data_IF_891405314822
#
_entry.id   IF_891405314822
#
_cell.length_a   1.000
_cell.length_b   1.000
_cell.length_c   1.000
_cell.angle_alpha   90.00
_cell.angle_beta   90.00
_cell.angle_gamma   90.00
#
_symmetry.space_group_name_H-M   'P 1'
#
loop_
_entity.id
_entity.type
_entity.pdbx_description
1 polymer ?
#
# COMPACT_ATOMS: atom_id res chain seq x y z
N UNK A 1 24.70 8.16 -6.07
CA UNK A 1 23.82 7.44 -5.33
C UNK A 1 22.42 6.88 -6.10
N UNK A 2 22.66 5.63 -6.74
CA UNK A 2 21.52 4.99 -7.58
C UNK A 2 19.92 5.10 -6.78
N UNK A 3 19.31 5.78 -7.85
CA UNK A 3 17.92 5.85 -7.46
C UNK A 3 17.79 4.84 -6.41
N UNK A 4 17.02 4.99 -5.58
CA UNK A 4 16.45 3.69 -4.21
C UNK A 4 15.26 3.02 -4.86
N UNK A 5 14.15 4.05 -5.83
CA UNK A 5 13.04 4.24 -6.15
C UNK A 5 12.64 4.56 -7.27
N UNK A 6 11.60 3.97 -8.06
CA UNK A 6 10.71 4.46 -9.48
C UNK A 6 9.36 4.71 -8.91
N UNK A 7 8.98 5.90 -9.31
CA UNK A 7 7.41 6.53 -8.98
C UNK A 7 6.32 6.62 -9.97
N UNK A 8 5.32 5.52 -9.07
CA UNK A 8 4.10 5.71 -10.29
C UNK A 8 3.24 6.52 -10.13
N UNK A 9 2.73 7.23 -10.82
CA UNK A 9 1.62 8.31 -10.37
C UNK A 9 0.02 7.96 -10.99
N UNK A 10 -1.09 8.04 -10.98
CA UNK A 10 -2.38 8.20 -11.75
C UNK A 10 -2.00 8.44 -12.93
N UNK A 11 -1.42 9.35 -13.48
CA UNK A 11 -1.30 9.86 -14.68
C UNK A 11 -0.45 9.54 -15.55
N UNK A 12 0.44 8.68 -14.92
CA UNK A 12 1.66 7.64 -15.55
C UNK A 12 0.51 6.87 -16.36
N UNK A 13 -0.46 5.72 -15.31
CA UNK A 13 -1.23 4.76 -16.08
C UNK A 13 -1.97 5.10 -16.76
N UNK A 14 -2.60 6.35 -16.78
CA UNK A 14 -3.43 6.95 -18.12
C UNK A 14 -2.61 7.23 -18.94
N UNK A 15 -1.32 6.93 -19.11
CA UNK A 15 -0.59 7.57 -20.40
C UNK A 15 -0.12 5.85 -20.91
N UNK A 16 0.32 5.34 -20.01
CA UNK A 16 1.59 4.46 -20.31
C UNK A 16 0.38 2.92 -20.04
N UNK A 17 -0.78 3.00 -19.21
CA UNK A 17 -1.29 1.70 -18.65
C UNK A 17 -0.10 1.02 -17.64
N UNK A 18 -0.41 -0.14 -17.09
CA UNK A 18 -0.39 -0.91 -16.17
C UNK A 18 1.12 -1.79 -16.50
N UNK A 19 1.22 -2.00 -17.77
CA UNK A 19 2.33 -2.63 -18.31
C UNK A 19 3.60 -2.81 -17.83
N UNK A 20 4.17 -1.51 -17.42
CA UNK A 20 5.67 -0.96 -17.57
C UNK A 20 5.32 -1.16 -16.06
N UNK A 21 4.35 -0.75 -15.20
CA UNK A 21 4.49 -1.04 -13.74
C UNK A 21 5.18 -2.81 -13.51
N UNK A 22 4.05 -3.39 -14.19
CA UNK A 22 4.23 -5.17 -14.07
C UNK A 22 5.78 -5.59 -14.37
N UNK A 23 5.92 -5.22 -15.49
CA UNK A 23 7.80 -5.11 -15.77
C UNK A 23 8.58 -5.13 -14.68
N UNK A 24 8.38 -3.59 -14.14
CA UNK A 24 9.02 -2.97 -13.34
C UNK A 24 8.90 -4.08 -11.24
N UNK A 25 7.50 -4.85 -11.81
CA UNK A 25 7.59 -5.75 -10.22
C UNK A 25 8.06 -7.00 -10.54
N UNK A 26 8.02 -7.64 -11.76
CA UNK A 26 8.84 -8.66 -12.49
C UNK A 26 10.49 -8.81 -11.95
N UNK A 27 11.09 -7.44 -12.50
CA UNK A 27 12.86 -7.15 -12.51
C UNK A 27 13.07 -6.77 -10.67
N UNK A 28 11.60 -6.26 -10.20
CA UNK A 28 12.27 -6.36 -8.49
C UNK A 28 12.32 -7.51 -8.22
N UNK A 29 10.88 -8.11 -8.07
CA UNK A 29 10.97 -9.43 -7.35
C UNK A 29 12.13 -10.63 -7.26
N UNK A 30 13.21 -10.07 -8.67
CA UNK A 30 14.49 -11.24 -8.90
C UNK A 30 15.98 -10.44 -8.27
N UNK A 31 15.59 -9.38 -8.08
CA UNK A 31 16.79 -8.44 -7.84
C UNK A 31 17.36 -7.73 -8.06
N UNK A 32 16.67 -7.30 -9.29
CA UNK A 32 17.28 -6.49 -10.88
C UNK A 32 17.02 -5.19 -11.05
N UNK A 33 16.26 -4.82 -10.19
CA UNK A 33 15.65 -2.93 -10.05
C UNK A 33 15.09 -2.54 -8.76
N UNK A 34 14.79 -1.44 -8.58
CA UNK A 34 14.09 -0.72 -7.40
C UNK A 34 13.00 -1.37 -6.71
N UNK A 35 12.25 -0.77 -5.63
CA UNK A 35 10.95 -1.35 -5.03
C UNK A 35 9.98 0.01 -6.12
N UNK A 36 8.87 -1.59 -6.41
CA UNK A 36 7.94 -0.31 -7.32
C UNK A 36 6.86 0.46 -6.37
N UNK A 37 7.37 1.97 -6.38
CA UNK A 37 6.65 2.80 -5.58
C UNK A 37 5.61 3.39 -6.07
N UNK A 38 4.55 3.84 -5.63
CA UNK A 38 3.30 4.48 -6.03
C UNK A 38 3.35 6.06 -5.52
N UNK A 39 3.44 6.99 -6.19
CA UNK A 39 3.11 8.60 -5.41
C UNK A 39 0.98 8.71 -5.60
N UNK A 40 0.61 9.08 -4.66
CA UNK A 40 -0.59 9.32 -4.50
C UNK A 40 -0.75 10.48 -3.58
N UNK A 41 -1.68 11.72 -3.45
CA UNK A 41 -2.09 12.47 -3.31
C UNK A 41 -2.80 12.15 -1.51
N UNK A 42 -2.27 12.63 -0.52
CA UNK A 42 -3.46 13.35 0.62
C UNK A 42 -4.48 14.16 0.61
N UNK A 43 -5.45 14.23 0.59
CA UNK A 43 -6.25 15.24 1.16
C UNK A 43 -6.08 16.34 1.24
N UNK A 44 -5.01 16.51 2.39
CA UNK A 44 -3.90 17.73 2.75
C UNK A 44 -3.11 18.11 1.69
N UNK A 45 -3.33 17.60 0.71
CA UNK A 45 -2.10 18.17 -0.24
C UNK A 45 -0.57 17.76 -0.17
N UNK A 46 -0.50 16.94 0.29
CA UNK A 46 1.04 16.06 0.62
C UNK A 46 0.81 14.93 -0.18
N UNK A 47 1.93 15.25 -0.92
CA UNK A 47 2.61 13.28 -1.65
C UNK A 47 2.48 12.29 -0.19
N UNK A 48 1.49 10.89 -0.87
CA UNK A 48 2.09 10.11 0.08
C UNK A 48 2.81 9.01 -0.92
N UNK A 49 3.76 8.23 -0.47
CA UNK A 49 4.08 6.91 -0.85
C UNK A 49 3.68 5.64 -0.68
N UNK A 50 3.34 4.94 -1.13
CA UNK A 50 3.02 3.49 -0.75
C UNK A 50 3.33 2.94 -2.22
N UNK A 51 3.87 1.09 -1.52
CA UNK A 51 3.79 0.39 -2.36
C UNK A 51 3.53 -1.24 -1.59
N UNK A 52 3.40 -2.22 -2.27
CA UNK A 52 2.80 -3.28 -1.77
C UNK A 52 4.07 -4.47 -1.76
N UNK A 53 3.97 -5.60 -0.61
CA UNK A 53 4.84 -6.48 -0.16
C UNK A 53 4.79 -7.56 -1.63
N UNK A 54 5.74 -8.65 -1.58
CA UNK A 54 5.80 -9.40 -2.37
C UNK A 54 5.05 -10.26 -2.56
N UNK A 55 4.03 -10.80 -2.11
CA UNK A 55 2.83 -11.36 -2.16
C UNK A 55 1.97 -11.03 -2.88
N UNK A 56 1.60 -9.27 -2.24
CA UNK A 56 0.66 -8.77 -2.93
C UNK A 56 0.88 -8.31 -4.34
N UNK A 57 2.17 -8.17 -4.51
CA UNK A 57 2.83 -7.55 -6.06
C UNK A 57 3.09 -8.97 -6.68
N UNK A 58 3.19 -10.26 -6.17
CA UNK A 58 2.93 -11.37 -7.19
C UNK A 58 1.47 -11.62 -7.64
N UNK A 59 0.30 -11.37 -6.30
CA UNK A 59 -1.02 -11.56 -6.76
C UNK A 59 -1.11 -10.54 -8.13
N UNK A 60 -0.80 -9.33 -8.23
CA UNK A 60 -0.98 -8.48 -9.34
C UNK A 60 -0.10 -8.95 -10.22
N UNK A 61 0.61 -9.31 -10.21
CA UNK A 61 1.08 -10.22 -11.85
C UNK A 61 0.11 -11.46 -11.93
N UNK A 62 0.25 -12.46 -10.93
CA UNK A 62 -1.04 -13.53 -11.38
C UNK A 62 -2.13 -13.20 -11.63
N UNK A 63 -2.80 -12.96 -10.67
CA UNK A 63 -4.57 -12.32 -10.69
C UNK A 63 -4.95 -10.88 -10.55
N UNK A 64 -4.43 -10.01 -11.64
CA UNK A 64 -4.45 -8.67 -11.61
C UNK A 64 -5.66 -8.05 -11.25
N UNK A 65 -6.55 -8.53 -11.89
CA UNK A 65 -8.40 -8.34 -11.29
C UNK A 65 -8.73 -8.28 -9.96
N UNK A 66 -7.83 -9.11 -9.28
CA UNK A 66 -8.13 -8.87 -7.48
C UNK A 66 -7.80 -7.63 -7.32
N UNK A 67 -6.59 -6.97 -7.38
CA UNK A 67 -5.58 -6.39 -6.97
C UNK A 67 -6.15 -4.81 -7.73
N UNK A 68 -6.06 -4.98 -8.99
CA UNK A 68 -5.79 -3.45 -9.51
C UNK A 68 -7.02 -2.91 -9.38
N UNK A 69 -8.26 -3.09 -8.79
CA UNK A 69 -9.01 -2.45 -8.57
C UNK A 69 -8.51 -1.94 -7.16
N UNK A 70 -8.29 -2.13 -6.14
CA UNK A 70 -7.71 -1.44 -4.95
C UNK A 70 -6.55 -0.67 -5.08
N UNK A 71 -5.78 -0.71 -6.28
CA UNK A 71 -4.24 0.16 -6.16
C UNK A 71 -4.61 0.89 -6.66
N UNK A 72 -5.46 0.73 -7.96
CA UNK A 72 -6.10 2.16 -8.34
C UNK A 72 -6.87 3.21 -8.31
N UNK A 73 -7.93 2.85 -6.89
CA UNK A 73 -8.35 3.41 -5.66
C UNK A 73 -8.01 4.16 -5.10
N UNK A 74 -6.46 3.26 -4.51
CA UNK A 74 -5.32 4.07 -3.62
C UNK A 74 -5.17 5.45 -4.48
N UNK A 75 -4.35 4.79 -6.21
CA UNK A 75 -3.83 6.11 -6.76
C UNK A 75 -5.04 7.39 -6.92
N UNK A 76 -6.23 7.08 -7.17
CA UNK A 76 -7.02 7.94 -7.97
C UNK A 76 -7.58 8.92 -6.69
N UNK A 77 -7.82 8.17 -5.87
CA UNK A 77 -8.66 9.34 -4.32
C UNK A 77 -7.31 9.33 -3.13
N UNK A 78 -6.44 8.80 -3.10
CA UNK A 78 -5.58 9.18 -1.76
C UNK A 78 -5.78 8.83 -0.78
N UNK A 79 -4.92 8.93 0.24
CA UNK A 79 -5.12 9.04 1.13
C UNK A 79 -6.04 9.58 2.45
N UNK A 80 -7.02 9.65 3.05
CA UNK A 80 -8.06 10.34 3.39
C UNK A 80 -8.18 10.40 4.96
N UNK A 81 -7.39 10.09 5.69
CA UNK A 81 -7.56 9.83 7.19
C UNK A 81 -8.16 8.74 7.33
N UNK A 82 -9.01 9.47 8.10
CA UNK A 82 -10.31 8.72 9.36
C UNK A 82 -11.72 8.66 8.08
N UNK A 83 -11.85 7.25 8.03
CA UNK A 83 -13.38 6.74 6.90
C UNK A 83 -14.28 7.94 7.33
N UNK A 84 -14.44 8.33 5.98
CA UNK A 84 -15.83 9.56 6.17
C UNK A 84 -17.11 9.00 5.50
N UNK A 85 -17.45 7.97 5.88
CA UNK A 85 -18.29 7.34 5.27
C UNK A 85 -17.94 6.62 3.71
N UNK A 86 -19.10 6.25 3.14
CA UNK A 86 -19.26 5.29 1.54
C UNK A 86 -18.17 5.93 0.23
N UNK A 87 -16.83 6.71 0.98
CA UNK A 87 -16.00 7.12 -0.17
C UNK A 87 -14.68 6.05 0.06
N UNK A 88 -14.07 5.68 -1.26
CA UNK A 88 -13.00 5.15 -1.67
C UNK A 88 -11.93 5.82 -1.27
N UNK A 89 -11.02 4.91 -1.49
CA UNK A 89 -9.23 5.91 -1.09
C UNK A 89 -8.51 4.60 0.34
N UNK A 90 -7.59 5.10 0.63
CA UNK A 90 -6.69 4.80 1.91
C UNK A 90 -7.33 5.80 2.92
N UNK A 91 -7.35 4.95 4.04
CA UNK A 91 -8.00 5.25 5.05
C UNK A 91 -7.16 4.37 6.52
N UNK A 92 -7.12 5.07 7.90
CA UNK A 92 -6.44 4.47 8.96
C UNK A 92 -7.51 4.11 9.25
N UNK A 93 -7.06 2.95 10.02
CA UNK A 93 -8.32 1.86 10.94
C UNK A 93 -8.58 2.17 12.48
N UNK A 94 -9.66 2.25 12.64
CA UNK A 94 -10.01 2.70 13.58
C UNK A 94 -10.69 1.49 14.95
N UNK A 95 -10.81 1.76 15.95
CA UNK A 95 -10.69 0.87 17.08
C UNK A 95 -12.43 0.12 17.24
N UNK A 96 -13.33 -0.10 16.23
CA UNK A 96 -14.44 -0.38 15.52
C UNK A 96 -14.11 -1.21 14.32
N UNK A 97 -12.74 -1.31 13.95
CA UNK A 97 -11.76 -2.15 12.61
C UNK A 97 -11.03 -3.54 13.53
N UNK A 98 -11.79 -3.85 14.34
CA UNK A 98 -11.05 -4.78 15.55
C UNK A 98 -10.18 -6.26 14.77
N UNK A 99 -10.98 -6.23 13.76
CA UNK A 99 -11.16 -8.35 13.13
C UNK A 99 -10.03 -7.93 12.00
N UNK A 100 -10.13 -6.51 11.24
CA UNK A 100 -8.68 -6.19 10.70
C UNK A 100 -7.51 -5.29 11.24
N UNK A 101 -7.93 -4.80 12.62
CA UNK A 101 -6.55 -4.66 13.53
C UNK A 101 -5.71 -5.53 13.59
N UNK A 102 -6.07 -7.10 14.20
CA UNK A 102 -5.62 -8.40 14.35
C UNK A 102 -4.81 -8.46 13.39
N UNK A 103 -5.16 -8.13 12.39
CA UNK A 103 -5.04 -9.41 11.19
C UNK A 103 -3.50 -8.42 10.69
N UNK A 104 -3.74 -6.99 10.64
CA UNK A 104 -2.77 -6.49 10.16
C UNK A 104 -1.21 -6.69 11.19
N UNK A 105 -1.60 -6.63 12.43
CA UNK A 105 -0.97 -6.63 13.99
C UNK A 105 0.14 -8.43 13.43
N UNK A 106 -0.72 -9.56 13.51
CA UNK A 106 -0.27 -10.54 12.66
C UNK A 106 0.89 -10.50 11.59
N UNK A 107 0.19 -9.72 10.49
CA UNK A 107 1.03 -9.38 9.47
C UNK A 107 2.37 -8.84 9.24
N UNK A 108 2.01 -7.50 10.00
CA UNK A 108 2.97 -6.77 10.67
C UNK A 108 4.49 -7.34 11.32
N UNK A 109 4.21 -8.53 12.03
CA UNK A 109 4.80 -9.51 13.01
C UNK A 109 5.88 -10.58 12.18
N UNK A 110 4.78 -10.63 10.87
CA UNK A 110 5.21 -11.93 9.77
C UNK A 110 6.01 -11.25 8.87
N UNK A 111 6.18 -10.29 8.87
CA UNK A 111 6.51 -8.80 7.88
C UNK A 111 7.46 -7.92 7.98
N UNK A 112 8.37 -8.41 9.55
CA UNK A 112 8.85 -7.17 10.37
C UNK A 112 10.20 -6.43 9.16
N UNK A 113 10.64 -7.70 9.35
CA UNK A 113 12.48 -7.00 8.07
C UNK A 113 11.62 -6.44 6.77
N UNK A 114 11.03 -6.89 6.41
CA UNK A 114 10.63 -5.68 5.05
C UNK A 114 9.81 -4.95 4.95
N UNK A 115 9.04 -4.29 6.64
CA UNK A 115 8.58 -2.94 6.50
C UNK A 115 9.51 -2.17 7.11
N UNK A 116 10.53 -2.91 8.40
CA UNK A 116 11.53 -1.88 8.77
C UNK A 116 12.55 -1.23 7.78
N UNK A 117 13.13 -1.89 6.54
CA UNK A 117 13.77 -1.77 5.85
C UNK A 117 12.80 -0.78 4.70
N UNK A 118 11.59 -1.14 3.96
CA UNK A 118 10.97 -0.33 3.10
C UNK A 118 10.03 0.96 3.68
N UNK A 119 10.17 1.38 5.29
CA UNK A 119 9.80 2.31 5.43
C UNK A 119 10.59 3.25 6.43
N UNK A 120 11.78 2.40 6.23
CA UNK A 120 13.17 3.60 7.21
C UNK A 120 13.09 3.37 8.27
N UNK A 121 12.64 2.59 9.12
CA UNK A 121 12.24 2.35 10.72
C UNK A 121 13.71 2.06 11.35
N UNK A 122 14.56 3.33 11.38
CA UNK A 122 15.68 3.14 12.48
C UNK A 122 15.55 2.83 13.79
N UNK A 123 15.31 3.33 14.74
CA UNK A 123 14.59 3.25 16.29
C UNK A 123 13.80 3.01 16.83
N UNK A 124 12.55 3.41 16.31
CA UNK A 124 10.90 3.34 16.29
C UNK A 124 10.47 1.76 15.94
N UNK A 125 10.27 1.07 16.95
CA UNK A 125 10.22 -0.73 16.65
C UNK A 125 8.58 -0.13 15.70
N UNK A 126 7.41 -1.19 15.38
CA UNK A 126 6.27 -1.49 15.02
C UNK A 126 5.29 -0.61 15.05
N UNK A 127 5.31 -0.72 16.50
CA UNK A 127 4.18 0.24 17.27
C UNK A 127 4.39 1.74 16.88
N UNK A 128 5.30 2.18 16.45
CA UNK A 128 5.23 3.89 15.59
C UNK A 128 4.17 4.20 14.33
N UNK A 129 3.73 2.95 14.13
CA UNK A 129 3.19 3.12 12.79
C UNK A 129 1.68 2.62 12.88
N UNK A 130 0.89 3.57 11.98
CA UNK A 130 -0.16 3.87 11.56
C UNK A 130 -0.55 2.81 11.01
N UNK A 131 -1.47 1.64 11.19
CA UNK A 131 -2.87 0.72 10.66
C UNK A 131 -3.58 1.39 9.37
N UNK A 132 -3.85 0.92 8.18
CA UNK A 132 -4.19 1.48 7.28
C UNK A 132 -5.27 0.41 6.20
N UNK A 133 -5.74 1.02 5.85
CA UNK A 133 -7.03 -0.06 4.58
C UNK A 133 -7.24 0.66 3.52
N UNK A 134 -6.74 0.06 2.24
CA UNK A 134 -8.08 0.46 1.05
C UNK A 134 -9.42 0.25 0.96
N UNK A 135 -10.14 1.41 0.77
CA UNK A 135 -11.30 1.03 0.79
C UNK A 135 -12.06 1.47 -0.69
N UNK A 136 -12.74 -0.04 -1.25
CA UNK A 136 -13.20 -0.05 -2.43
C UNK A 136 -14.79 -0.43 -2.20
N UNK A 137 -15.36 -0.57 -3.72
CA UNK A 137 -16.82 -1.58 -3.45
C UNK A 137 -16.12 -2.65 -3.43
N UNK A 138 -16.33 -3.62 -2.33
CA UNK A 138 -16.31 -4.84 -2.32
C UNK A 138 -17.48 -5.65 -1.46
N UNK A 139 -18.40 -6.45 -1.80
CA UNK A 139 -19.06 -7.38 -1.02
C UNK A 139 -18.81 -8.01 0.29
N UNK A 140 -17.48 -9.09 -0.03
CA UNK A 140 -17.26 -9.67 0.56
C UNK A 140 -16.70 -9.18 2.27
N UNK A 141 -16.83 -7.81 2.40
CA UNK A 141 -15.90 -7.11 3.45
C UNK A 141 -14.38 -7.40 3.32
N UNK A 142 -13.85 -8.49 2.42
CA UNK A 142 -12.33 -8.35 2.59
C UNK A 142 -11.49 -6.53 1.98
N UNK A 143 -10.60 -6.12 2.69
CA UNK A 143 -9.49 -5.35 1.91
C UNK A 143 -8.20 -5.49 1.76
N UNK A 144 -7.40 -4.79 1.48
CA UNK A 144 -6.03 -4.50 1.17
C UNK A 144 -5.48 -3.44 3.00
N UNK A 145 -4.62 -4.60 3.80
CA UNK A 145 -4.30 -3.82 4.74
C UNK A 145 -2.89 -3.37 4.77
N UNK A 146 -2.47 -2.45 5.80
CA UNK A 146 -0.76 -2.44 5.76
C UNK A 146 -0.36 -1.23 6.74
N UNK A 147 0.63 -0.97 6.85
CA UNK A 147 1.03 -0.04 7.88
C UNK A 147 1.83 1.40 7.15
N UNK A 148 1.82 2.47 8.00
CA UNK A 148 1.51 4.01 7.34
C UNK A 148 3.01 4.24 8.56
N UNK A 149 4.35 4.76 8.00
CA UNK A 149 4.83 5.79 8.72
C UNK A 149 4.47 6.99 8.28
N UNK A 150 4.32 7.61 9.45
CA UNK A 150 3.77 9.11 9.28
C UNK A 150 4.92 10.06 9.52
N UNK A 151 6.25 9.40 9.70
CA UNK A 151 7.60 10.58 9.87
C UNK A 151 7.59 10.67 8.69
N UNK A 152 7.78 9.77 7.31
CA UNK A 152 8.07 10.07 6.05
C UNK A 152 7.28 10.26 4.89
N UNK A 153 6.05 9.90 5.73
CA UNK A 153 4.91 9.63 4.20
C UNK A 153 4.79 8.67 3.89
N UNK A 154 5.01 7.32 4.38
CA UNK A 154 5.55 6.38 3.60
C UNK A 154 4.69 4.88 3.66
N UNK A 155 3.60 4.23 3.12
CA UNK A 155 3.21 3.05 3.06
C UNK A 155 3.25 1.72 2.44
N UNK A 156 3.20 0.63 3.80
CA UNK A 156 3.48 -0.55 3.03
C UNK A 156 2.39 -1.21 3.02
N UNK A 157 1.58 -1.79 2.09
CA UNK A 157 0.37 -2.78 2.15
C UNK A 157 0.86 -4.40 1.95
N UNK A 158 -0.01 -5.01 3.33
CA UNK A 158 1.06 -6.02 3.38
C UNK A 158 0.25 -7.09 2.51
N UNK A 159 -0.98 -7.60 2.95
CA UNK A 159 -1.88 -8.81 2.21
C UNK A 159 -3.67 -8.21 2.35
N UNK A 160 -4.26 -9.11 1.99
CA UNK A 160 -5.77 -8.55 2.02
C UNK A 160 -6.13 -9.60 3.78
N UNK A 161 -6.93 -8.44 4.15
CA UNK A 161 -8.18 -9.10 5.25
C UNK A 161 -9.09 -8.87 5.29
N UNK A 162 -10.07 -9.80 6.45
CA UNK A 162 -11.51 -9.46 6.33
C UNK A 162 -11.78 -8.40 7.62
N UNK A 163 -13.15 -7.67 7.73
CA UNK A 163 -13.41 -7.34 9.02
C UNK A 163 -13.83 -8.48 9.91
#
# INVERSE_FOLDING_TARGET
MAQKEHFYTAEFFKSAGLEPFKEHIRQYLVGQRTVPVSRTQSYFSRDILFTFSNNLLETFLEKPNSIKKPYEEALKYGFRGYSAGEKNGVFLLREGDGGLIKSVDRLAVAHEDTIKDDLDLKENGLDALRKVKIVWHQPSGKRVVGVYNTNNDRMLFLDFAHY
#
